data_IF_659116252803
#
_entry.id   IF_659116252803
#
_cell.length_a   1.000
_cell.length_b   1.000
_cell.length_c   1.000
_cell.angle_alpha   90.00
_cell.angle_beta   90.00
_cell.angle_gamma   90.00
#
_symmetry.space_group_name_H-M   'P 1'
#
loop_
_entity.id
_entity.type
_entity.pdbx_description
1 polymer ?
2 non-polymer ?
3 non-polymer ?
4 water ?
#
# COMPACT_ATOMS: atom_id res chain seq x y z
N UNK A 29 -21.11 -32.35 -3.53
CA UNK A 29 -21.16 -31.04 -2.91
C UNK A 29 -19.76 -30.40 -2.85
N UNK A 30 -19.66 -29.28 -2.14
CA UNK A 30 -18.44 -28.46 -2.10
C UNK A 30 -17.15 -29.20 -1.76
N UNK A 31 -16.05 -28.75 -2.37
CA UNK A 31 -14.73 -29.28 -2.09
C UNK A 31 -14.23 -28.72 -0.77
N UNK A 32 -13.81 -29.61 0.11
CA UNK A 32 -13.28 -29.23 1.40
C UNK A 32 -11.82 -28.78 1.30
N UNK A 33 -11.52 -27.68 1.99
CA UNK A 33 -10.20 -27.08 1.99
C UNK A 33 -9.79 -26.79 3.43
N UNK A 34 -8.70 -27.43 3.85
CA UNK A 34 -8.16 -27.30 5.19
C UNK A 34 -7.02 -26.29 5.17
N UNK A 35 -7.18 -25.20 5.91
CA UNK A 35 -6.15 -24.15 5.99
C UNK A 35 -5.73 -23.96 7.44
N UNK A 36 -4.42 -23.96 7.71
CA UNK A 36 -3.92 -23.72 9.06
C UNK A 36 -3.36 -22.32 9.17
N UNK A 37 -3.39 -21.77 10.37
CA UNK A 37 -2.95 -20.40 10.62
C UNK A 37 -2.28 -20.29 12.00
N UNK A 38 -1.87 -19.08 12.33
CA UNK A 38 -1.28 -18.83 13.63
C UNK A 38 -2.35 -18.78 14.71
N UNK A 39 -1.94 -18.94 15.96
CA UNK A 39 -2.85 -18.95 17.08
C UNK A 39 -3.08 -17.58 17.72
N UNK A 40 -2.25 -16.60 17.39
CA UNK A 40 -2.43 -15.27 17.93
C UNK A 40 -1.53 -14.28 17.21
N UNK A 41 -2.10 -13.58 16.25
CA UNK A 41 -1.34 -12.60 15.49
C UNK A 41 -2.29 -11.52 15.02
N UNK A 42 -2.80 -10.73 15.97
CA UNK A 42 -3.70 -9.64 15.61
C UNK A 42 -2.92 -8.60 14.80
N UNK A 43 -3.55 -8.03 13.78
CA UNK A 43 -4.94 -8.18 13.34
C UNK A 43 -5.19 -9.24 12.26
N UNK A 44 -4.23 -10.11 12.00
CA UNK A 44 -4.35 -11.12 10.95
C UNK A 44 -5.20 -12.31 11.34
N UNK A 45 -4.91 -12.90 12.50
CA UNK A 45 -5.79 -13.93 13.07
C UNK A 45 -5.73 -13.86 14.58
N UNK A 46 -6.90 -13.80 15.22
CA UNK A 46 -6.97 -13.73 16.68
C UNK A 46 -8.40 -14.01 17.15
N UNK A 47 -8.54 -14.27 18.44
CA UNK A 47 -9.86 -14.50 19.03
C UNK A 47 -10.45 -13.23 19.61
N UNK A 48 -11.71 -12.97 19.33
CA UNK A 48 -12.42 -11.84 19.89
C UNK A 48 -12.90 -12.16 21.30
N UNK A 49 -13.74 -11.30 21.85
CA UNK A 49 -14.20 -11.45 23.23
C UNK A 49 -15.03 -12.71 23.41
N UNK A 50 -15.71 -13.13 22.35
CA UNK A 50 -16.56 -14.31 22.41
C UNK A 50 -15.81 -15.57 22.02
N UNK A 51 -14.49 -15.46 21.92
CA UNK A 51 -13.61 -16.59 21.56
C UNK A 51 -13.77 -17.05 20.10
N UNK A 52 -14.33 -16.17 19.29
CA UNK A 52 -14.51 -16.43 17.87
C UNK A 52 -13.29 -15.96 17.08
N UNK A 53 -12.91 -16.72 16.07
CA UNK A 53 -11.76 -16.35 15.25
C UNK A 53 -12.11 -15.28 14.22
N UNK A 54 -11.31 -14.22 14.24
CA UNK A 54 -11.50 -13.05 13.38
C UNK A 54 -10.13 -12.60 12.90
N UNK A 55 -10.12 -11.64 11.99
CA UNK A 55 -8.88 -11.03 11.55
C UNK A 55 -8.84 -10.90 10.03
N UNK A 56 -7.81 -10.22 9.53
CA UNK A 56 -7.67 -9.98 8.11
C UNK A 56 -7.51 -11.29 7.35
N UNK A 57 -6.64 -12.18 7.84
CA UNK A 57 -6.41 -13.46 7.16
C UNK A 57 -7.66 -14.31 7.18
N UNK A 58 -8.35 -14.29 8.31
CA UNK A 58 -9.57 -15.07 8.48
C UNK A 58 -10.66 -14.57 7.52
N UNK A 59 -10.87 -13.27 7.50
CA UNK A 59 -11.89 -12.69 6.64
C UNK A 59 -11.56 -12.89 5.16
N UNK A 60 -10.30 -12.68 4.78
CA UNK A 60 -9.90 -12.93 3.41
C UNK A 60 -10.11 -14.39 3.01
N UNK A 61 -9.62 -15.32 3.81
CA UNK A 61 -9.77 -16.72 3.49
C UNK A 61 -11.23 -17.13 3.40
N UNK A 62 -12.06 -16.64 4.32
CA UNK A 62 -13.48 -16.97 4.31
C UNK A 62 -14.13 -16.48 3.02
N UNK A 63 -13.78 -15.28 2.60
CA UNK A 63 -14.39 -14.79 1.36
C UNK A 63 -13.81 -15.49 0.13
N UNK A 64 -12.51 -15.79 0.12
CA UNK A 64 -11.92 -16.55 -0.97
C UNK A 64 -12.66 -17.89 -1.11
N UNK A 65 -12.92 -18.53 0.01
CA UNK A 65 -13.63 -19.81 -0.03
C UNK A 65 -15.07 -19.68 -0.53
N UNK A 66 -15.74 -18.60 -0.11
CA UNK A 66 -17.10 -18.36 -0.56
C UNK A 66 -17.13 -18.16 -2.09
N UNK A 67 -16.23 -17.32 -2.61
CA UNK A 67 -16.17 -16.99 -4.03
C UNK A 67 -15.91 -18.25 -4.85
N UNK A 68 -15.13 -19.16 -4.28
CA UNK A 68 -14.70 -20.37 -4.96
C UNK A 68 -15.55 -21.60 -4.65
N UNK A 69 -16.62 -21.43 -3.88
CA UNK A 69 -17.48 -22.54 -3.48
C UNK A 69 -16.69 -23.65 -2.79
N UNK A 70 -15.79 -23.26 -1.88
CA UNK A 70 -15.04 -24.20 -1.07
C UNK A 70 -15.65 -24.26 0.33
N UNK A 71 -15.65 -25.46 0.91
CA UNK A 71 -15.99 -25.65 2.31
C UNK A 71 -14.72 -25.51 3.15
N UNK A 72 -14.56 -24.37 3.79
CA UNK A 72 -13.33 -24.04 4.48
C UNK A 72 -13.29 -24.62 5.87
N UNK A 73 -12.18 -25.30 6.20
CA UNK A 73 -11.91 -25.77 7.56
C UNK A 73 -10.63 -25.12 8.06
N UNK A 74 -10.79 -24.08 8.88
CA UNK A 74 -9.65 -23.35 9.46
C UNK A 74 -9.17 -24.04 10.72
N UNK A 75 -7.85 -24.08 10.90
CA UNK A 75 -7.28 -24.47 12.19
C UNK A 75 -6.23 -23.44 12.59
N UNK A 76 -5.99 -23.34 13.91
CA UNK A 76 -5.15 -22.27 14.46
C UNK A 76 -4.07 -22.80 15.42
N UNK A 77 -3.22 -23.69 14.94
CA UNK A 77 -2.25 -24.33 15.83
C UNK A 77 -1.01 -23.49 16.11
N UNK A 78 -0.81 -22.41 15.38
CA UNK A 78 0.41 -21.62 15.44
C UNK A 78 1.22 -21.80 14.17
N UNK A 79 2.02 -20.80 13.81
CA UNK A 79 2.69 -20.82 12.52
C UNK A 79 3.60 -22.02 12.32
N UNK A 80 4.45 -22.27 13.31
CA UNK A 80 5.39 -23.38 13.21
C UNK A 80 4.63 -24.71 13.07
N UNK A 81 3.58 -24.90 13.86
CA UNK A 81 2.78 -26.11 13.74
C UNK A 81 2.07 -26.18 12.39
N UNK A 82 1.62 -25.03 11.90
CA UNK A 82 0.93 -24.97 10.62
C UNK A 82 1.86 -25.46 9.49
N UNK A 83 3.13 -25.04 9.55
CA UNK A 83 4.09 -25.46 8.54
C UNK A 83 4.29 -26.96 8.62
N UNK A 84 4.38 -27.47 9.86
CA UNK A 84 4.55 -28.89 10.10
C UNK A 84 3.37 -29.66 9.54
N UNK A 85 2.16 -29.17 9.83
CA UNK A 85 0.94 -29.85 9.42
C UNK A 85 0.79 -29.79 7.89
N UNK A 86 1.18 -28.68 7.29
CA UNK A 86 1.17 -28.55 5.83
C UNK A 86 2.13 -29.54 5.15
N UNK A 87 3.35 -29.64 5.68
CA UNK A 87 4.33 -30.57 5.12
C UNK A 87 3.84 -32.01 5.29
N UNK A 88 3.15 -32.28 6.38
CA UNK A 88 2.69 -33.63 6.70
C UNK A 88 1.43 -34.01 5.92
N UNK A 89 0.88 -33.05 5.19
CA UNK A 89 -0.31 -33.26 4.37
C UNK A 89 -1.60 -33.18 5.16
N UNK A 90 -1.50 -32.79 6.43
CA UNK A 90 -2.64 -32.72 7.32
C UNK A 90 -3.57 -31.54 6.97
N UNK A 91 -3.01 -30.47 6.40
CA UNK A 91 -3.82 -29.36 5.85
C UNK A 91 -3.37 -29.12 4.42
N UNK A 92 -4.13 -28.32 3.69
CA UNK A 92 -3.91 -28.06 2.27
C UNK A 92 -3.17 -26.74 1.99
N UNK A 93 -3.23 -25.82 2.93
CA UNK A 93 -2.59 -24.52 2.76
C UNK A 93 -2.47 -23.81 4.08
N UNK A 94 -1.77 -22.68 4.04
CA UNK A 94 -1.56 -21.83 5.19
C UNK A 94 -1.89 -20.39 4.81
N UNK A 95 -2.53 -19.68 5.72
CA UNK A 95 -2.56 -18.23 5.65
C UNK A 95 -2.27 -17.77 7.08
N UNK A 96 -1.19 -17.01 7.27
CA UNK A 96 -0.68 -16.72 8.62
C UNK A 96 0.32 -15.58 8.54
N UNK A 97 -0.01 -14.52 7.80
CA UNK A 97 0.91 -13.40 7.62
C UNK A 97 2.28 -13.91 7.21
N UNK A 98 2.30 -14.83 6.24
CA UNK A 98 3.51 -15.53 5.85
C UNK A 98 4.25 -14.81 4.73
N UNK A 99 5.45 -14.33 5.03
CA UNK A 99 6.23 -13.56 4.06
C UNK A 99 6.71 -14.42 2.90
N UNK A 100 6.49 -13.93 1.67
CA UNK A 100 7.00 -14.59 0.47
C UNK A 100 8.49 -14.28 0.33
N UNK A 101 9.32 -15.33 0.25
CA UNK A 101 10.78 -15.16 0.14
C UNK A 101 11.32 -16.18 -0.84
N UNK A 102 12.49 -15.91 -1.41
CA UNK A 102 13.08 -16.83 -2.38
C UNK A 102 13.35 -18.18 -1.75
N UNK A 103 13.85 -18.17 -0.51
CA UNK A 103 14.16 -19.42 0.17
C UNK A 103 12.88 -20.24 0.39
N UNK A 104 11.78 -19.58 0.76
CA UNK A 104 10.53 -20.31 1.02
C UNK A 104 9.95 -20.90 -0.25
N UNK A 105 10.23 -20.26 -1.38
CA UNK A 105 9.79 -20.75 -2.67
C UNK A 105 10.46 -22.06 -3.06
N UNK A 106 11.51 -22.46 -2.35
CA UNK A 106 12.11 -23.78 -2.59
C UNK A 106 11.22 -24.92 -2.05
N UNK A 107 10.30 -24.57 -1.15
CA UNK A 107 9.48 -25.58 -0.46
C UNK A 107 7.98 -25.38 -0.70
N UNK A 108 7.58 -24.13 -0.92
CA UNK A 108 6.19 -23.75 -1.03
C UNK A 108 5.91 -22.99 -2.32
N UNK A 109 4.68 -23.11 -2.82
CA UNK A 109 4.20 -22.18 -3.81
C UNK A 109 3.29 -21.15 -3.11
N UNK A 110 3.34 -19.92 -3.59
CA UNK A 110 2.58 -18.82 -3.01
C UNK A 110 1.60 -18.23 -3.98
N UNK A 111 0.53 -17.68 -3.43
CA UNK A 111 -0.30 -16.73 -4.16
C UNK A 111 0.45 -15.41 -4.39
N UNK A 112 -0.18 -14.54 -5.15
CA UNK A 112 0.18 -13.14 -5.13
C UNK A 112 0.04 -12.63 -3.70
N UNK A 113 0.87 -11.65 -3.33
CA UNK A 113 0.74 -11.13 -1.97
C UNK A 113 -0.61 -10.46 -1.78
N UNK A 114 -1.28 -10.74 -0.67
CA UNK A 114 -2.57 -10.16 -0.39
C UNK A 114 -2.48 -8.96 0.57
N UNK A 115 -1.27 -8.73 1.09
CA UNK A 115 -0.97 -7.57 1.92
C UNK A 115 0.54 -7.47 2.00
N UNK A 116 1.06 -6.26 1.89
CA UNK A 116 2.47 -6.00 2.11
C UNK A 116 2.62 -5.09 3.30
N UNK A 117 3.23 -5.65 4.35
CA UNK A 117 3.37 -4.94 5.60
C UNK A 117 4.57 -4.01 5.56
N UNK A 118 4.79 -3.36 6.69
CA UNK A 118 5.84 -2.37 6.83
C UNK A 118 6.11 -2.18 8.30
N UNK A 119 7.29 -1.66 8.60
CA UNK A 119 7.66 -1.32 9.97
C UNK A 119 7.62 0.17 10.18
N UNK A 120 7.32 0.58 11.39
CA UNK A 120 7.49 1.98 11.76
C UNK A 120 7.56 2.12 13.25
N UNK A 121 7.90 3.32 13.70
CA UNK A 121 7.99 3.60 15.12
C UNK A 121 6.68 4.20 15.63
N UNK A 122 6.05 3.49 16.55
CA UNK A 122 4.89 4.03 17.27
C UNK A 122 5.37 4.92 18.39
N UNK A 123 4.67 6.02 18.61
CA UNK A 123 4.85 6.89 19.75
C UNK A 123 3.52 7.15 20.42
N UNK A 124 3.53 7.74 21.60
CA UNK A 124 2.28 8.24 22.16
C UNK A 124 1.77 9.37 21.26
N UNK A 125 0.49 9.71 21.38
CA UNK A 125 -0.07 10.76 20.55
C UNK A 125 0.51 12.14 20.86
N UNK A 126 0.98 12.33 22.08
CA UNK A 126 1.53 13.62 22.48
C UNK A 126 2.97 13.84 22.01
N UNK A 127 3.63 12.78 21.55
CA UNK A 127 5.04 12.89 21.18
C UNK A 127 5.23 13.73 19.93
N UNK A 128 6.32 14.50 19.90
CA UNK A 128 6.64 15.32 18.75
C UNK A 128 7.64 14.64 17.83
N UNK A 129 8.18 13.51 18.28
CA UNK A 129 9.15 12.76 17.50
C UNK A 129 8.51 12.24 16.23
N UNK A 130 9.22 12.42 15.11
CA UNK A 130 8.66 12.01 13.83
C UNK A 130 9.72 11.64 12.79
N UNK A 131 10.99 11.79 13.14
CA UNK A 131 12.06 11.56 12.19
C UNK A 131 13.06 10.58 12.79
N UNK A 132 13.51 9.64 11.96
CA UNK A 132 14.46 8.64 12.43
C UNK A 132 15.74 9.30 12.92
N UNK A 133 15.95 10.56 12.55
CA UNK A 133 17.06 11.35 13.05
C UNK A 133 16.81 11.86 14.49
N UNK A 134 15.54 12.05 14.85
CA UNK A 134 15.17 12.52 16.19
C UNK A 134 15.47 11.52 17.31
N UNK A 135 16.01 10.36 16.96
CA UNK A 135 16.11 9.26 17.93
C UNK A 135 17.43 9.24 18.68
N UNK A 136 18.32 10.16 18.33
CA UNK A 136 19.66 10.20 18.92
C UNK A 136 19.59 10.28 20.44
N UNK A 137 20.18 9.29 21.10
CA UNK A 137 20.27 9.28 22.55
C UNK A 137 19.04 8.73 23.24
N UNK A 138 18.02 8.40 22.46
CA UNK A 138 16.75 7.92 23.03
C UNK A 138 16.65 6.40 22.97
N UNK A 139 15.78 5.86 23.81
CA UNK A 139 15.53 4.42 23.86
C UNK A 139 14.35 4.09 22.95
N UNK A 140 14.55 3.06 22.12
CA UNK A 140 13.53 2.58 21.20
C UNK A 140 13.35 1.09 21.45
N UNK A 141 12.08 0.67 21.46
CA UNK A 141 11.73 -0.72 21.74
C UNK A 141 11.44 -1.61 20.54
N UNK A 142 11.63 -2.91 20.69
CA UNK A 142 11.16 -3.88 19.70
C UNK A 142 10.90 -5.21 20.41
N UNK A 143 10.09 -6.06 19.81
CA UNK A 143 9.85 -7.38 20.36
C UNK A 143 10.95 -8.33 19.95
N UNK A 144 11.32 -9.20 20.88
CA UNK A 144 12.41 -10.14 20.62
C UNK A 144 12.08 -11.03 19.44
N UNK A 145 13.08 -11.24 18.57
CA UNK A 145 12.93 -12.23 17.51
C UNK A 145 12.23 -11.75 16.25
N UNK A 146 12.01 -10.44 16.11
CA UNK A 146 11.20 -9.91 15.03
C UNK A 146 12.03 -9.13 14.00
N UNK A 147 11.42 -8.85 12.86
CA UNK A 147 12.05 -7.98 11.87
C UNK A 147 12.31 -6.57 12.40
N UNK A 148 11.41 -6.08 13.24
CA UNK A 148 11.58 -4.79 13.90
C UNK A 148 12.89 -4.76 14.69
N UNK A 149 13.14 -5.82 15.45
CA UNK A 149 14.37 -5.91 16.23
C UNK A 149 15.59 -5.86 15.32
N UNK A 150 15.55 -6.66 14.27
CA UNK A 150 16.66 -6.70 13.31
C UNK A 150 16.88 -5.35 12.64
N UNK A 151 15.80 -4.67 12.24
CA UNK A 151 15.96 -3.37 11.61
C UNK A 151 16.62 -2.41 12.59
N UNK A 152 16.16 -2.40 13.84
CA UNK A 152 16.76 -1.53 14.84
C UNK A 152 18.25 -1.83 14.99
N UNK A 153 18.59 -3.10 15.04
CA UNK A 153 20.01 -3.48 15.17
C UNK A 153 20.83 -3.00 13.97
N UNK A 154 20.26 -3.15 12.78
CA UNK A 154 20.95 -2.78 11.56
C UNK A 154 21.21 -1.29 11.50
N UNK A 155 20.28 -0.50 12.03
CA UNK A 155 20.33 0.95 11.85
C UNK A 155 20.75 1.71 13.10
N UNK A 156 21.18 0.99 14.14
CA UNK A 156 21.54 1.63 15.40
C UNK A 156 22.76 2.54 15.26
N UNK A 157 23.77 2.06 14.54
CA UNK A 157 24.93 2.90 14.34
C UNK A 157 24.54 4.07 13.43
N UNK A 158 23.64 3.83 12.48
CA UNK A 158 23.18 4.89 11.59
C UNK A 158 22.44 6.03 12.32
N UNK A 159 21.61 5.70 13.32
CA UNK A 159 20.72 6.69 13.95
C UNK A 159 20.96 6.97 15.44
N UNK A 160 21.73 6.11 16.12
CA UNK A 160 22.23 6.43 17.45
C UNK A 160 21.29 6.31 18.64
N UNK A 161 20.22 5.54 18.49
CA UNK A 161 19.35 5.21 19.62
C UNK A 161 19.93 4.03 20.41
N UNK A 162 19.39 3.79 21.60
CA UNK A 162 19.63 2.55 22.31
C UNK A 162 18.40 1.67 22.14
N UNK A 163 18.60 0.35 22.18
CA UNK A 163 17.54 -0.62 21.94
C UNK A 163 17.13 -1.29 23.24
N UNK A 164 15.82 -1.29 23.51
CA UNK A 164 15.25 -2.09 24.59
C UNK A 164 14.41 -3.18 23.97
N UNK A 165 14.62 -4.42 24.42
CA UNK A 165 14.01 -5.59 23.83
C UNK A 165 12.94 -6.14 24.77
N UNK A 166 11.77 -6.44 24.22
CA UNK A 166 10.63 -6.90 24.99
C UNK A 166 10.17 -8.29 24.57
N UNK A 167 9.59 -9.00 25.53
CA UNK A 167 9.15 -10.36 25.30
C UNK A 167 7.94 -10.37 24.35
N UNK A 168 7.08 -9.37 24.49
CA UNK A 168 5.84 -9.32 23.73
C UNK A 168 5.30 -7.91 23.66
N UNK A 169 4.19 -7.74 22.94
CA UNK A 169 3.62 -6.44 22.68
C UNK A 169 3.11 -5.73 23.91
N UNK A 170 2.45 -6.46 24.80
CA UNK A 170 1.90 -5.85 25.99
C UNK A 170 3.01 -5.19 26.79
N UNK A 171 4.15 -5.86 26.90
CA UNK A 171 5.24 -5.28 27.66
C UNK A 171 5.87 -4.07 26.97
N UNK A 172 6.06 -4.18 25.66
CA UNK A 172 6.63 -3.08 24.89
C UNK A 172 5.75 -1.83 24.96
N UNK A 173 4.44 -2.02 24.73
CA UNK A 173 3.57 -0.87 24.73
C UNK A 173 3.35 -0.30 26.13
N UNK A 174 3.51 -1.12 27.17
CA UNK A 174 3.51 -0.57 28.51
C UNK A 174 4.73 0.29 28.79
N UNK A 175 5.87 -0.08 28.24
CA UNK A 175 7.08 0.74 28.37
C UNK A 175 6.92 2.07 27.65
N UNK A 176 6.26 2.05 26.50
CA UNK A 176 6.02 3.28 25.75
C UNK A 176 5.11 4.20 26.53
N UNK A 177 4.05 3.66 27.12
CA UNK A 177 3.10 4.47 27.86
C UNK A 177 3.70 4.99 29.18
N UNK A 178 4.65 4.24 29.74
CA UNK A 178 5.33 4.65 30.97
C UNK A 178 6.43 5.66 30.70
N UNK A 179 6.78 5.83 29.42
CA UNK A 179 7.80 6.79 29.04
C UNK A 179 9.22 6.26 29.11
N UNK A 180 9.36 4.95 29.23
CA UNK A 180 10.67 4.33 29.31
C UNK A 180 11.29 3.98 27.97
N UNK A 181 10.50 4.06 26.90
CA UNK A 181 11.03 4.15 25.55
C UNK A 181 10.36 5.33 24.88
N UNK A 182 11.04 5.97 23.92
CA UNK A 182 10.51 7.11 23.18
C UNK A 182 9.73 6.67 21.97
N UNK A 183 9.89 5.41 21.58
CA UNK A 183 9.23 4.87 20.42
C UNK A 183 9.28 3.35 20.48
N UNK A 184 8.36 2.70 19.77
CA UNK A 184 8.28 1.25 19.72
C UNK A 184 8.16 0.85 18.26
N UNK A 185 9.14 0.10 17.78
CA UNK A 185 9.18 -0.38 16.39
C UNK A 185 8.33 -1.65 16.24
N UNK A 186 7.32 -1.59 15.38
CA UNK A 186 6.45 -2.75 15.16
C UNK A 186 5.87 -2.63 13.74
N UNK A 187 5.03 -3.58 13.37
CA UNK A 187 4.39 -3.54 12.07
C UNK A 187 3.28 -2.52 12.00
N UNK A 188 3.22 -1.82 10.88
CA UNK A 188 2.14 -0.89 10.60
C UNK A 188 0.73 -1.46 10.86
N UNK A 189 0.39 -2.66 10.35
CA UNK A 189 -0.95 -3.16 10.66
C UNK A 189 -1.22 -3.45 12.14
N UNK A 190 -0.18 -3.82 12.89
CA UNK A 190 -0.31 -4.14 14.30
C UNK A 190 -0.56 -2.85 15.08
N UNK A 191 0.20 -1.81 14.78
CA UNK A 191 0.02 -0.52 15.42
C UNK A 191 -1.35 0.06 15.03
N UNK A 192 -1.72 -0.09 13.76
CA UNK A 192 -3.02 0.43 13.28
C UNK A 192 -4.17 -0.19 14.05
N UNK A 193 -4.09 -1.50 14.25
CA UNK A 193 -5.14 -2.19 15.00
C UNK A 193 -5.16 -1.73 16.45
N UNK A 194 -3.99 -1.61 17.06
CA UNK A 194 -3.90 -1.06 18.41
C UNK A 194 -4.54 0.35 18.49
N UNK A 195 -4.33 1.18 17.46
CA UNK A 195 -4.92 2.53 17.41
C UNK A 195 -6.43 2.47 17.29
N UNK A 196 -6.91 1.49 16.53
CA UNK A 196 -8.35 1.29 16.35
C UNK A 196 -8.95 0.86 17.69
N UNK A 197 -8.19 0.06 18.43
CA UNK A 197 -8.61 -0.38 19.78
C UNK A 197 -8.67 0.77 20.79
N UNK A 198 -8.13 1.94 20.42
CA UNK A 198 -8.14 3.10 21.28
C UNK A 198 -6.88 3.27 22.11
N UNK A 199 -5.83 2.51 21.80
CA UNK A 199 -4.57 2.67 22.52
C UNK A 199 -3.95 4.04 22.16
N UNK A 200 -3.17 4.61 23.07
CA UNK A 200 -2.59 5.94 22.88
C UNK A 200 -1.35 5.86 22.00
N UNK A 201 -1.58 5.73 20.70
CA UNK A 201 -0.50 5.55 19.73
C UNK A 201 -0.72 6.42 18.51
N UNK A 202 0.41 6.84 17.92
CA UNK A 202 0.43 7.55 16.66
C UNK A 202 1.56 6.99 15.81
N UNK A 203 1.41 7.16 14.51
CA UNK A 203 2.45 6.79 13.56
C UNK A 203 2.91 8.02 12.79
N UNK A 204 3.93 8.68 13.34
CA UNK A 204 4.44 9.91 12.76
C UNK A 204 5.73 9.74 11.96
N UNK A 205 6.31 8.54 12.02
CA UNK A 205 7.53 8.24 11.31
C UNK A 205 7.28 7.60 9.94
N UNK A 206 8.25 7.71 9.04
CA UNK A 206 8.15 6.98 7.78
C UNK A 206 8.03 5.47 8.00
N UNK A 207 7.49 4.80 6.99
CA UNK A 207 7.36 3.36 6.97
C UNK A 207 8.52 2.74 6.25
N UNK A 208 8.91 1.58 6.74
CA UNK A 208 9.95 0.78 6.11
C UNK A 208 9.27 -0.45 5.54
N UNK A 209 9.19 -0.55 4.22
CA UNK A 209 8.46 -1.66 3.60
C UNK A 209 9.15 -2.98 3.93
N UNK A 210 8.33 -4.02 4.15
CA UNK A 210 8.80 -5.37 4.39
C UNK A 210 8.66 -6.11 3.07
N UNK A 211 9.79 -6.38 2.40
CA UNK A 211 9.70 -6.91 1.04
C UNK A 211 9.03 -8.27 0.94
N UNK A 212 8.37 -8.51 -0.18
CA UNK A 212 7.78 -9.81 -0.49
C UNK A 212 6.28 -9.83 -0.34
N UNK A 213 5.81 -9.32 0.80
CA UNK A 213 4.41 -9.34 1.14
C UNK A 213 4.02 -10.68 1.74
N UNK A 214 2.80 -10.74 2.23
CA UNK A 214 2.23 -11.96 2.80
C UNK A 214 1.44 -12.68 1.74
N UNK A 215 1.59 -13.99 1.70
CA UNK A 215 0.92 -14.82 0.72
C UNK A 215 0.29 -16.05 1.30
N UNK A 216 -0.68 -16.55 0.58
CA UNK A 216 -1.27 -17.88 0.81
C UNK A 216 -0.30 -18.91 0.26
N UNK A 217 -0.05 -19.94 1.06
CA UNK A 217 0.98 -20.93 0.75
C UNK A 217 0.42 -22.33 0.66
N UNK A 218 0.91 -23.07 -0.32
CA UNK A 218 0.69 -24.51 -0.42
C UNK A 218 2.04 -25.21 -0.63
N UNK A 219 2.06 -26.54 -0.64
CA UNK A 219 3.32 -27.23 -0.87
C UNK A 219 3.72 -27.07 -2.34
N UNK A 220 5.02 -26.92 -2.63
CA UNK A 220 5.42 -26.66 -4.00
C UNK A 220 4.95 -27.76 -4.94
N UNK A 221 4.40 -27.36 -6.08
CA UNK A 221 3.93 -28.29 -7.10
C UNK A 221 2.58 -28.91 -6.83
N UNK A 222 1.97 -28.52 -5.71
CA UNK A 222 0.68 -29.08 -5.30
C UNK A 222 -0.39 -27.98 -5.21
N UNK A 223 -1.63 -28.40 -5.40
CA UNK A 223 -2.79 -27.56 -5.10
C UNK A 223 -2.81 -26.23 -5.86
N UNK A 224 -2.36 -26.23 -7.10
CA UNK A 224 -2.43 -25.03 -7.93
C UNK A 224 -3.84 -24.47 -8.04
N UNK A 225 -4.84 -25.33 -7.99
CA UNK A 225 -6.21 -24.85 -8.00
C UNK A 225 -6.48 -23.92 -6.81
N UNK A 226 -5.91 -24.22 -5.64
CA UNK A 226 -6.12 -23.38 -4.46
C UNK A 226 -5.43 -22.01 -4.63
N UNK A 227 -4.19 -22.05 -5.09
CA UNK A 227 -3.47 -20.84 -5.39
C UNK A 227 -4.21 -20.00 -6.45
N UNK A 228 -4.64 -20.63 -7.54
CA UNK A 228 -5.29 -19.89 -8.60
C UNK A 228 -6.62 -19.27 -8.11
N UNK A 229 -7.34 -20.04 -7.31
CA UNK A 229 -8.60 -19.59 -6.75
C UNK A 229 -8.40 -18.43 -5.82
N UNK A 230 -7.33 -18.51 -5.04
CA UNK A 230 -6.99 -17.45 -4.14
C UNK A 230 -6.69 -16.17 -4.93
N UNK A 231 -5.84 -16.29 -5.94
CA UNK A 231 -5.47 -15.12 -6.76
C UNK A 231 -6.67 -14.49 -7.44
N UNK A 232 -7.55 -15.32 -7.97
CA UNK A 232 -8.72 -14.80 -8.68
C UNK A 232 -9.66 -14.09 -7.70
N UNK A 233 -9.90 -14.70 -6.56
CA UNK A 233 -10.76 -14.10 -5.56
C UNK A 233 -10.16 -12.82 -4.98
N UNK A 234 -8.84 -12.79 -4.80
CA UNK A 234 -8.17 -11.60 -4.30
C UNK A 234 -8.40 -10.44 -5.27
N UNK A 235 -8.22 -10.69 -6.56
CA UNK A 235 -8.36 -9.65 -7.57
C UNK A 235 -9.80 -9.14 -7.57
N UNK A 236 -10.75 -10.06 -7.41
CA UNK A 236 -12.17 -9.68 -7.34
C UNK A 236 -12.46 -8.81 -6.12
N UNK A 237 -11.97 -9.24 -4.97
CA UNK A 237 -12.17 -8.47 -3.75
C UNK A 237 -11.51 -7.09 -3.78
N UNK A 238 -10.33 -6.96 -4.38
CA UNK A 238 -9.70 -5.65 -4.50
C UNK A 238 -10.54 -4.76 -5.39
N UNK A 239 -11.09 -5.34 -6.45
CA UNK A 239 -11.84 -4.59 -7.44
C UNK A 239 -13.23 -4.17 -6.94
N UNK A 240 -13.82 -4.96 -6.03
CA UNK A 240 -15.23 -4.73 -5.68
C UNK A 240 -15.48 -4.08 -4.33
N UNK A 241 -14.39 -3.74 -3.65
CA UNK A 241 -14.47 -3.01 -2.39
C UNK A 241 -14.39 -3.87 -1.15
N UNK A 242 -14.54 -5.18 -1.30
CA UNK A 242 -14.59 -6.06 -0.13
C UNK A 242 -13.26 -6.13 0.59
N UNK A 243 -12.17 -6.13 -0.14
CA UNK A 243 -10.83 -6.12 0.44
C UNK A 243 -10.63 -4.89 1.32
N UNK A 244 -10.91 -3.72 0.77
CA UNK A 244 -10.76 -2.47 1.51
C UNK A 244 -11.61 -2.52 2.79
N UNK A 245 -12.83 -3.04 2.69
CA UNK A 245 -13.72 -3.11 3.86
C UNK A 245 -13.12 -3.99 4.93
N UNK A 246 -12.50 -5.10 4.52
CA UNK A 246 -11.84 -5.95 5.50
C UNK A 246 -10.71 -5.19 6.24
N UNK A 247 -9.82 -4.55 5.49
CA UNK A 247 -8.71 -3.83 6.10
C UNK A 247 -9.21 -2.73 7.05
N UNK A 248 -10.29 -2.05 6.66
CA UNK A 248 -10.80 -0.98 7.51
C UNK A 248 -11.41 -1.48 8.82
N UNK A 249 -11.93 -2.70 8.83
CA UNK A 249 -12.45 -3.27 10.07
C UNK A 249 -11.39 -3.29 11.18
N UNK A 250 -10.13 -3.41 10.77
CA UNK A 250 -9.04 -3.56 11.71
C UNK A 250 -8.19 -2.30 11.78
N UNK A 251 -8.67 -1.22 11.18
CA UNK A 251 -8.00 0.06 11.35
C UNK A 251 -6.96 0.42 10.30
N UNK A 252 -6.87 -0.33 9.19
CA UNK A 252 -5.77 -0.15 8.23
C UNK A 252 -6.12 0.72 7.00
N UNK A 253 -5.32 1.79 6.85
CA UNK A 253 -5.24 2.84 5.80
C UNK A 253 -6.26 3.99 5.61
N UNK A 254 -7.14 4.34 6.55
CA UNK A 254 -7.23 3.92 7.94
C UNK A 254 -5.92 3.87 8.73
N UNK B 30 -4.83 32.20 10.30
CA UNK B 30 -5.50 32.34 9.02
C UNK B 30 -4.50 32.78 7.96
N UNK B 31 -4.18 31.85 7.06
CA UNK B 31 -3.04 32.02 6.18
C UNK B 31 -3.43 31.79 4.73
N UNK B 32 -2.97 32.65 3.84
CA UNK B 32 -3.13 32.40 2.41
C UNK B 32 -2.05 31.42 1.96
N UNK B 33 -2.43 30.40 1.19
CA UNK B 33 -1.51 29.35 0.76
C UNK B 33 -1.68 29.07 -0.74
N UNK B 34 -0.63 29.34 -1.49
CA UNK B 34 -0.62 29.13 -2.95
C UNK B 34 0.03 27.80 -3.28
N UNK B 35 -0.75 26.90 -3.88
CA UNK B 35 -0.30 25.57 -4.26
C UNK B 35 -0.42 25.35 -5.75
N UNK B 36 0.68 24.96 -6.39
CA UNK B 36 0.68 24.65 -7.81
C UNK B 36 0.61 23.14 -8.07
N UNK B 37 0.03 22.79 -9.20
CA UNK B 37 -0.18 21.40 -9.59
C UNK B 37 -0.05 21.22 -11.09
N UNK B 38 -0.22 19.98 -11.54
CA UNK B 38 -0.22 19.69 -12.97
C UNK B 38 -1.52 20.16 -13.61
N UNK B 39 -1.50 20.27 -14.92
CA UNK B 39 -2.67 20.73 -15.68
C UNK B 39 -3.62 19.63 -16.10
N UNK B 40 -3.17 18.38 -16.11
CA UNK B 40 -4.06 17.28 -16.40
C UNK B 40 -3.41 15.95 -16.02
N UNK B 41 -3.83 15.39 -14.91
CA UNK B 41 -3.29 14.12 -14.42
C UNK B 41 -4.39 13.44 -13.62
N UNK B 42 -5.41 12.96 -14.32
CA UNK B 42 -6.46 12.19 -13.68
C UNK B 42 -5.88 10.87 -13.16
N UNK B 43 -6.31 10.43 -11.97
CA UNK B 43 -7.37 10.97 -11.12
C UNK B 43 -6.90 11.94 -10.04
N UNK B 44 -5.67 12.43 -10.14
CA UNK B 44 -5.11 13.34 -9.14
C UNK B 44 -5.55 14.81 -9.26
N UNK B 45 -5.45 15.38 -10.45
CA UNK B 45 -5.98 16.73 -10.71
C UNK B 45 -6.43 16.80 -12.16
N UNK B 46 -7.67 17.22 -12.39
CA UNK B 46 -8.22 17.28 -13.73
C UNK B 46 -9.49 18.10 -13.68
N UNK B 47 -9.91 18.58 -14.84
CA UNK B 47 -11.13 19.38 -14.91
C UNK B 47 -12.29 18.52 -15.33
N UNK B 48 -13.42 18.70 -14.64
CA UNK B 48 -14.66 18.00 -14.98
C UNK B 48 -15.45 18.78 -16.05
N UNK B 49 -16.69 18.38 -16.31
CA UNK B 49 -17.48 18.96 -17.38
C UNK B 49 -17.89 20.41 -17.17
N UNK B 50 -17.83 20.86 -15.91
CA UNK B 50 -18.07 22.25 -15.55
C UNK B 50 -16.81 23.07 -15.53
N UNK B 51 -15.71 22.44 -15.93
CA UNK B 51 -14.38 23.03 -15.88
C UNK B 51 -13.93 23.22 -14.43
N UNK B 52 -14.58 22.54 -13.50
CA UNK B 52 -14.16 22.58 -12.10
C UNK B 52 -12.99 21.63 -11.90
N UNK B 53 -11.99 22.09 -11.16
CA UNK B 53 -10.88 21.22 -10.78
C UNK B 53 -11.29 20.23 -9.70
N UNK B 54 -11.02 18.96 -9.99
CA UNK B 54 -11.34 17.86 -9.11
C UNK B 54 -10.19 16.86 -9.11
N UNK B 55 -10.29 15.85 -8.25
CA UNK B 55 -9.28 14.81 -8.21
C UNK B 55 -8.84 14.54 -6.78
N UNK B 56 -8.07 13.48 -6.61
CA UNK B 56 -7.54 13.09 -5.31
C UNK B 56 -6.67 14.20 -4.69
N UNK B 57 -5.75 14.75 -5.47
CA UNK B 57 -4.88 15.80 -4.95
C UNK B 57 -5.67 17.05 -4.62
N UNK B 58 -6.57 17.41 -5.52
CA UNK B 58 -7.41 18.61 -5.32
C UNK B 58 -8.25 18.46 -4.07
N UNK B 59 -8.92 17.32 -3.92
CA UNK B 59 -9.81 17.15 -2.78
C UNK B 59 -9.05 17.03 -1.46
N UNK B 60 -7.91 16.36 -1.47
CA UNK B 60 -7.10 16.27 -0.26
C UNK B 60 -6.62 17.67 0.13
N UNK B 61 -6.08 18.41 -0.83
CA UNK B 61 -5.54 19.73 -0.51
C UNK B 61 -6.65 20.66 0.00
N UNK B 62 -7.82 20.58 -0.60
CA UNK B 62 -8.96 21.40 -0.21
C UNK B 62 -9.34 21.13 1.26
N UNK B 63 -9.38 19.86 1.65
CA UNK B 63 -9.77 19.52 3.01
C UNK B 63 -8.65 19.84 3.99
N UNK B 64 -7.41 19.58 3.61
CA UNK B 64 -6.26 19.99 4.43
C UNK B 64 -6.32 21.48 4.75
N UNK B 65 -6.63 22.27 3.74
CA UNK B 65 -6.69 23.72 3.95
C UNK B 65 -7.84 24.09 4.89
N UNK B 66 -9.00 23.45 4.75
CA UNK B 66 -10.11 23.76 5.66
C UNK B 66 -9.77 23.40 7.10
N UNK B 67 -9.14 22.23 7.29
CA UNK B 67 -8.78 21.78 8.63
C UNK B 67 -7.81 22.76 9.30
N UNK B 68 -6.91 23.32 8.50
CA UNK B 68 -5.84 24.21 8.99
C UNK B 68 -6.15 25.71 8.92
N UNK B 69 -7.37 26.06 8.51
CA UNK B 69 -7.76 27.45 8.35
C UNK B 69 -6.83 28.21 7.39
N UNK B 70 -6.59 27.62 6.23
CA UNK B 70 -5.83 28.25 5.17
C UNK B 70 -6.78 28.69 4.09
N UNK B 71 -6.47 29.83 3.49
CA UNK B 71 -7.14 30.29 2.29
C UNK B 71 -6.33 29.78 1.11
N UNK B 72 -6.87 28.75 0.47
CA UNK B 72 -6.14 28.01 -0.56
C UNK B 72 -6.33 28.63 -1.95
N UNK B 73 -5.22 28.85 -2.62
CA UNK B 73 -5.21 29.33 -3.99
C UNK B 73 -4.46 28.32 -4.87
N UNK B 74 -5.21 27.48 -5.56
CA UNK B 74 -4.66 26.47 -6.46
C UNK B 74 -4.35 27.08 -7.83
N UNK B 75 -3.28 26.61 -8.43
CA UNK B 75 -2.96 26.90 -9.83
C UNK B 75 -2.50 25.61 -10.48
N UNK B 76 -2.67 25.51 -11.79
CA UNK B 76 -2.50 24.27 -12.51
C UNK B 76 -1.70 24.45 -13.81
N UNK B 77 -0.47 24.95 -13.71
CA UNK B 77 0.29 25.21 -14.94
C UNK B 77 0.89 23.97 -15.61
N UNK B 78 1.08 22.91 -14.84
CA UNK B 78 1.86 21.77 -15.30
C UNK B 78 2.95 21.49 -14.29
N UNK B 79 3.34 20.24 -14.17
CA UNK B 79 4.30 19.85 -13.16
C UNK B 79 5.63 20.60 -13.22
N UNK B 80 6.27 20.64 -14.39
CA UNK B 80 7.60 21.24 -14.48
C UNK B 80 7.53 22.73 -14.17
N UNK B 81 6.46 23.37 -14.61
CA UNK B 81 6.28 24.79 -14.30
C UNK B 81 6.01 25.01 -12.81
N UNK B 82 5.22 24.12 -12.22
CA UNK B 82 4.99 24.15 -10.77
C UNK B 82 6.31 24.13 -9.99
N UNK B 83 7.24 23.27 -10.39
CA UNK B 83 8.55 23.19 -9.74
C UNK B 83 9.29 24.52 -9.81
N UNK B 84 9.25 25.15 -10.98
CA UNK B 84 9.92 26.45 -11.18
C UNK B 84 9.28 27.52 -10.30
N UNK B 85 7.96 27.52 -10.24
CA UNK B 85 7.24 28.50 -9.42
C UNK B 85 7.55 28.35 -7.95
N UNK B 86 7.67 27.11 -7.50
CA UNK B 86 8.00 26.84 -6.11
C UNK B 86 9.43 27.31 -5.83
N UNK B 87 10.37 26.99 -6.71
CA UNK B 87 11.77 27.37 -6.52
C UNK B 87 11.91 28.90 -6.55
N UNK B 88 11.07 29.54 -7.35
CA UNK B 88 11.11 31.00 -7.48
C UNK B 88 10.36 31.70 -6.35
N UNK B 89 9.68 30.93 -5.50
CA UNK B 89 8.90 31.51 -4.43
C UNK B 89 7.57 32.07 -4.87
N UNK B 90 7.15 31.75 -6.10
CA UNK B 90 5.87 32.22 -6.62
C UNK B 90 4.68 31.48 -6.02
N UNK B 91 4.89 30.22 -5.63
CA UNK B 91 3.91 29.47 -4.85
C UNK B 91 4.62 28.93 -3.62
N UNK B 92 3.83 28.43 -2.67
CA UNK B 92 4.32 27.98 -1.38
C UNK B 92 4.55 26.48 -1.37
N UNK B 93 3.83 25.75 -2.23
CA UNK B 93 3.93 24.30 -2.23
C UNK B 93 3.41 23.69 -3.49
N UNK B 94 3.59 22.39 -3.61
CA UNK B 94 3.13 21.63 -4.75
C UNK B 94 2.40 20.37 -4.30
N UNK B 95 1.29 20.08 -4.95
CA UNK B 95 0.69 18.75 -4.88
C UNK B 95 0.34 18.36 -6.32
N UNK B 96 0.95 17.28 -6.83
CA UNK B 96 0.89 16.95 -8.24
C UNK B 96 1.39 15.52 -8.48
N UNK B 97 0.91 14.58 -7.69
CA UNK B 97 1.39 13.21 -7.77
C UNK B 97 2.91 13.16 -7.81
N UNK B 98 3.55 13.89 -6.90
CA UNK B 98 4.98 14.10 -6.92
C UNK B 98 5.70 13.06 -6.09
N UNK B 99 6.51 12.23 -6.74
CA UNK B 99 7.21 11.16 -6.07
C UNK B 99 8.28 11.71 -5.14
N UNK B 100 8.23 11.21 -3.91
CA UNK B 100 9.27 11.49 -2.92
C UNK B 100 10.50 10.63 -3.24
N UNK B 101 11.63 11.30 -3.43
CA UNK B 101 12.91 10.64 -3.67
C UNK B 101 14.00 11.28 -2.84
N UNK B 102 15.09 10.53 -2.62
CA UNK B 102 16.21 11.04 -1.85
C UNK B 102 16.82 12.23 -2.55
N UNK B 103 16.91 12.17 -3.86
CA UNK B 103 17.51 13.29 -4.58
C UNK B 103 16.66 14.55 -4.44
N UNK B 104 15.35 14.39 -4.53
CA UNK B 104 14.43 15.53 -4.40
C UNK B 104 14.49 16.16 -3.02
N UNK B 105 14.79 15.33 -2.02
CA UNK B 105 14.93 15.80 -0.64
C UNK B 105 16.12 16.74 -0.44
N UNK B 106 17.06 16.81 -1.39
CA UNK B 106 18.13 17.80 -1.34
C UNK B 106 17.60 19.21 -1.60
N UNK B 107 16.45 19.31 -2.26
CA UNK B 107 15.90 20.59 -2.69
C UNK B 107 14.57 20.93 -2.01
N UNK B 108 13.79 19.90 -1.69
CA UNK B 108 12.43 20.04 -1.19
C UNK B 108 12.28 19.30 0.13
N UNK B 109 11.38 19.78 0.96
CA UNK B 109 10.85 19.01 2.08
C UNK B 109 9.48 18.47 1.69
N UNK B 110 9.21 17.25 2.11
CA UNK B 110 7.96 16.59 1.79
C UNK B 110 7.16 16.24 3.02
N UNK B 111 5.86 16.19 2.84
CA UNK B 111 4.97 15.52 3.78
C UNK B 111 5.24 14.03 3.81
N UNK B 112 4.62 13.35 4.78
CA UNK B 112 4.53 11.93 4.67
C UNK B 112 3.77 11.63 3.39
N UNK B 113 4.03 10.46 2.80
CA UNK B 113 3.28 10.15 1.57
C UNK B 113 1.78 10.06 1.82
N UNK B 114 1.00 10.67 0.95
CA UNK B 114 -0.47 10.63 1.09
C UNK B 114 -1.12 9.60 0.16
N UNK B 115 -0.33 8.98 -0.70
CA UNK B 115 -0.76 7.91 -1.58
C UNK B 115 0.47 7.25 -2.13
N UNK B 116 0.45 5.93 -2.29
CA UNK B 116 1.57 5.25 -2.91
C UNK B 116 1.06 4.48 -4.10
N UNK B 117 1.55 4.88 -5.26
CA UNK B 117 1.08 4.29 -6.50
C UNK B 117 1.79 2.97 -6.77
N UNK B 118 1.46 2.36 -7.88
CA UNK B 118 2.02 1.08 -8.28
C UNK B 118 1.71 0.91 -9.73
N UNK B 119 2.46 0.03 -10.37
CA UNK B 119 2.22 -0.33 -11.76
C UNK B 119 1.59 -1.68 -11.85
N UNK B 120 0.76 -1.86 -12.86
CA UNK B 120 0.22 -3.18 -13.15
C UNK B 120 -0.26 -3.25 -14.60
N UNK B 121 -0.58 -4.45 -15.06
CA UNK B 121 -1.02 -4.65 -16.43
C UNK B 121 -2.53 -4.70 -16.44
N UNK B 122 -3.13 -3.76 -17.17
CA UNK B 122 -4.56 -3.77 -17.43
C UNK B 122 -4.86 -4.65 -18.63
N UNK B 123 -5.97 -5.39 -18.56
CA UNK B 123 -6.45 -6.18 -19.69
C UNK B 123 -7.91 -5.82 -19.89
N UNK B 124 -8.53 -6.31 -20.97
CA UNK B 124 -9.97 -6.21 -21.10
C UNK B 124 -10.61 -7.13 -20.05
N UNK B 125 -11.89 -6.92 -19.78
CA UNK B 125 -12.59 -7.70 -18.77
C UNK B 125 -12.66 -9.18 -19.15
N UNK B 126 -12.73 -9.46 -20.44
CA UNK B 126 -12.87 -10.84 -20.91
C UNK B 126 -11.56 -11.63 -20.89
N UNK B 127 -10.43 -10.95 -20.65
CA UNK B 127 -9.13 -11.61 -20.72
C UNK B 127 -8.89 -12.58 -19.57
N UNK B 128 -8.21 -13.68 -19.87
CA UNK B 128 -7.80 -14.65 -18.86
C UNK B 128 -6.34 -14.51 -18.46
N UNK B 129 -5.65 -13.48 -18.95
CA UNK B 129 -4.27 -13.25 -18.58
C UNK B 129 -4.22 -12.67 -17.18
N UNK B 130 -3.34 -13.21 -16.34
CA UNK B 130 -3.25 -12.75 -14.95
C UNK B 130 -1.85 -12.81 -14.35
N UNK B 131 -0.87 -13.30 -15.11
CA UNK B 131 0.49 -13.46 -14.58
C UNK B 131 1.50 -12.94 -15.57
N UNK B 132 2.54 -12.27 -15.06
CA UNK B 132 3.57 -11.66 -15.90
C UNK B 132 4.22 -12.73 -16.76
N UNK B 133 4.13 -13.98 -16.30
CA UNK B 133 4.60 -15.14 -17.05
C UNK B 133 3.61 -15.66 -18.11
N UNK B 134 2.44 -15.01 -18.24
CA UNK B 134 1.49 -15.30 -19.34
C UNK B 134 1.80 -14.45 -20.57
N UNK B 135 2.79 -13.59 -20.47
CA UNK B 135 2.99 -12.53 -21.45
C UNK B 135 3.91 -12.94 -22.59
N UNK B 136 4.48 -14.12 -22.50
CA UNK B 136 5.41 -14.59 -23.51
C UNK B 136 4.76 -14.58 -24.89
N UNK B 137 5.38 -13.84 -25.81
CA UNK B 137 4.96 -13.83 -27.20
C UNK B 137 3.87 -12.82 -27.51
N UNK B 138 3.40 -12.14 -26.48
CA UNK B 138 2.31 -11.19 -26.59
C UNK B 138 2.81 -9.74 -26.56
N UNK B 139 2.00 -8.84 -27.08
CA UNK B 139 2.36 -7.43 -27.17
C UNK B 139 1.77 -6.72 -25.96
N UNK B 140 2.61 -5.92 -25.29
CA UNK B 140 2.21 -5.15 -24.12
C UNK B 140 2.52 -3.69 -24.35
N UNK B 141 1.57 -2.82 -24.00
CA UNK B 141 1.74 -1.39 -24.18
C UNK B 141 2.12 -0.65 -22.94
N UNK B 142 2.71 0.52 -23.14
CA UNK B 142 2.95 1.53 -22.11
C UNK B 142 2.97 2.89 -22.77
N UNK B 143 2.74 3.91 -21.96
CA UNK B 143 2.84 5.29 -22.45
C UNK B 143 4.28 5.78 -22.46
N UNK B 144 4.63 6.52 -23.51
CA UNK B 144 5.98 7.01 -23.67
C UNK B 144 6.38 7.92 -22.53
N UNK B 145 7.59 7.75 -22.02
CA UNK B 145 8.16 8.65 -21.02
C UNK B 145 7.73 8.33 -19.61
N UNK B 146 7.22 7.13 -19.37
CA UNK B 146 6.67 6.79 -18.06
C UNK B 146 7.47 5.70 -17.36
N UNK B 147 7.23 5.57 -16.06
CA UNK B 147 7.80 4.49 -15.29
C UNK B 147 7.35 3.15 -15.84
N UNK B 148 6.11 3.10 -16.34
CA UNK B 148 5.57 1.86 -16.89
C UNK B 148 6.40 1.44 -18.10
N UNK B 149 6.73 2.41 -18.95
CA UNK B 149 7.56 2.12 -20.10
C UNK B 149 8.93 1.61 -19.64
N UNK B 150 9.48 2.24 -18.61
CA UNK B 150 10.79 1.87 -18.14
C UNK B 150 10.77 0.42 -17.61
N UNK B 151 9.73 0.10 -16.85
CA UNK B 151 9.60 -1.24 -16.31
C UNK B 151 9.49 -2.28 -17.43
N UNK B 152 8.67 -2.00 -18.44
CA UNK B 152 8.55 -2.95 -19.55
C UNK B 152 9.87 -3.21 -20.27
N UNK B 153 10.61 -2.14 -20.54
CA UNK B 153 11.88 -2.26 -21.21
C UNK B 153 12.82 -3.10 -20.36
N UNK B 154 12.85 -2.81 -19.05
CA UNK B 154 13.80 -3.45 -18.14
C UNK B 154 13.47 -4.92 -17.85
N UNK B 155 12.22 -5.32 -18.09
CA UNK B 155 11.77 -6.69 -17.82
C UNK B 155 11.39 -7.53 -19.04
N UNK B 156 11.69 -7.02 -20.22
CA UNK B 156 11.28 -7.69 -21.44
C UNK B 156 11.98 -9.04 -21.60
N UNK B 157 13.29 -9.07 -21.37
CA UNK B 157 14.06 -10.29 -21.47
C UNK B 157 13.51 -11.35 -20.51
N UNK B 158 13.18 -10.91 -19.31
CA UNK B 158 12.66 -11.80 -18.27
C UNK B 158 11.36 -12.48 -18.72
N UNK B 159 10.41 -11.71 -19.30
CA UNK B 159 9.07 -12.24 -19.57
C UNK B 159 8.73 -12.51 -21.04
N UNK B 160 9.48 -11.91 -21.96
CA UNK B 160 9.39 -12.28 -23.37
C UNK B 160 8.20 -11.74 -24.15
N UNK B 161 7.63 -10.62 -23.70
CA UNK B 161 6.62 -9.91 -24.46
C UNK B 161 7.30 -9.02 -25.48
N UNK B 162 6.54 -8.52 -26.46
CA UNK B 162 7.01 -7.42 -27.27
C UNK B 162 6.38 -6.15 -26.71
N UNK B 163 7.01 -5.01 -26.95
CA UNK B 163 6.57 -3.74 -26.41
C UNK B 163 6.00 -2.85 -27.51
N UNK B 164 4.89 -2.19 -27.20
CA UNK B 164 4.35 -1.11 -28.02
C UNK B 164 4.25 0.12 -27.14
N UNK B 165 4.60 1.27 -27.70
CA UNK B 165 4.62 2.52 -26.96
C UNK B 165 3.55 3.45 -27.54
N UNK B 166 2.88 4.17 -26.66
CA UNK B 166 1.79 5.06 -27.03
C UNK B 166 2.01 6.47 -26.51
N UNK B 167 1.46 7.41 -27.26
CA UNK B 167 1.61 8.81 -26.92
C UNK B 167 0.80 9.15 -25.68
N UNK B 168 -0.31 8.45 -25.49
CA UNK B 168 -1.18 8.73 -24.36
C UNK B 168 -2.11 7.55 -24.04
N UNK B 169 -2.92 7.72 -23.01
CA UNK B 169 -3.81 6.67 -22.56
C UNK B 169 -4.90 6.31 -23.53
N UNK B 170 -5.47 7.31 -24.18
CA UNK B 170 -6.58 7.03 -25.07
C UNK B 170 -6.07 6.11 -26.17
N UNK B 171 -4.88 6.38 -26.68
CA UNK B 171 -4.32 5.51 -27.71
C UNK B 171 -3.99 4.13 -27.19
N UNK B 172 -3.40 4.06 -26.00
CA UNK B 172 -3.04 2.78 -25.43
C UNK B 172 -4.27 1.89 -25.19
N UNK B 173 -5.28 2.47 -24.57
CA UNK B 173 -6.46 1.68 -24.26
C UNK B 173 -7.28 1.32 -25.50
N UNK B 174 -7.25 2.14 -26.54
CA UNK B 174 -7.90 1.75 -27.77
C UNK B 174 -7.20 0.55 -28.38
N UNK B 175 -5.88 0.52 -28.29
CA UNK B 175 -5.14 -0.63 -28.80
C UNK B 175 -5.46 -1.89 -27.99
N UNK B 176 -5.67 -1.74 -26.68
CA UNK B 176 -6.04 -2.86 -25.84
C UNK B 176 -7.44 -3.39 -26.23
N UNK B 177 -8.40 -2.48 -26.41
CA UNK B 177 -9.76 -2.88 -26.77
C UNK B 177 -9.82 -3.55 -28.15
N UNK B 178 -8.95 -3.12 -29.05
CA UNK B 178 -8.94 -3.67 -30.39
C UNK B 178 -8.20 -5.01 -30.46
N UNK B 179 -7.48 -5.37 -29.40
CA UNK B 179 -6.73 -6.61 -29.38
C UNK B 179 -5.32 -6.50 -29.95
N UNK B 180 -4.88 -5.28 -30.25
CA UNK B 180 -3.56 -5.07 -30.83
C UNK B 180 -2.46 -5.20 -29.77
N UNK B 181 -2.85 -5.01 -28.52
CA UNK B 181 -1.98 -5.39 -27.39
C UNK B 181 -2.80 -6.26 -26.45
N UNK B 182 -2.09 -7.14 -25.73
CA UNK B 182 -2.72 -8.09 -24.82
C UNK B 182 -2.84 -7.53 -23.41
N UNK B 183 -2.02 -6.52 -23.12
CA UNK B 183 -2.07 -5.85 -21.85
C UNK B 183 -1.50 -4.47 -21.99
N UNK B 184 -1.83 -3.61 -21.02
CA UNK B 184 -1.36 -2.24 -21.00
C UNK B 184 -0.84 -1.94 -19.59
N UNK B 185 0.45 -1.65 -19.50
CA UNK B 185 1.11 -1.32 -18.24
C UNK B 185 0.88 0.14 -17.90
N UNK B 186 0.31 0.42 -16.73
CA UNK B 186 0.03 1.79 -16.32
C UNK B 186 -0.06 1.81 -14.81
N UNK B 187 -0.27 2.99 -14.26
CA UNK B 187 -0.44 3.12 -12.82
C UNK B 187 -1.79 2.62 -12.39
N UNK B 188 -1.81 1.93 -11.26
CA UNK B 188 -3.04 1.48 -10.64
C UNK B 188 -4.12 2.57 -10.52
N UNK B 189 -3.79 3.74 -9.98
CA UNK B 189 -4.85 4.78 -9.88
C UNK B 189 -5.39 5.21 -11.24
N UNK B 190 -4.55 5.24 -12.25
CA UNK B 190 -4.98 5.66 -13.59
C UNK B 190 -5.93 4.63 -14.23
N UNK B 191 -5.57 3.36 -14.10
CA UNK B 191 -6.42 2.29 -14.60
C UNK B 191 -7.72 2.30 -13.81
N UNK B 192 -7.63 2.50 -12.51
CA UNK B 192 -8.79 2.51 -11.64
C UNK B 192 -9.79 3.59 -12.06
N UNK B 193 -9.27 4.78 -12.32
CA UNK B 193 -10.14 5.87 -12.75
C UNK B 193 -10.78 5.52 -14.10
N UNK B 194 -10.01 4.97 -15.03
CA UNK B 194 -10.57 4.63 -16.34
C UNK B 194 -11.68 3.58 -16.20
N UNK B 195 -11.51 2.64 -15.27
CA UNK B 195 -12.56 1.67 -14.97
C UNK B 195 -13.78 2.37 -14.41
N UNK B 196 -13.58 3.30 -13.47
CA UNK B 196 -14.70 4.07 -12.93
C UNK B 196 -15.47 4.73 -14.07
N UNK B 197 -14.77 5.23 -15.07
CA UNK B 197 -15.43 5.88 -16.20
C UNK B 197 -16.24 4.90 -17.06
N UNK B 198 -16.15 3.61 -16.77
CA UNK B 198 -16.89 2.60 -17.51
C UNK B 198 -16.11 1.90 -18.62
N UNK B 199 -14.82 2.14 -18.70
CA UNK B 199 -14.00 1.50 -19.73
C UNK B 199 -13.81 0.01 -19.49
N UNK B 200 -13.67 -0.74 -20.59
CA UNK B 200 -13.54 -2.20 -20.55
C UNK B 200 -12.14 -2.59 -20.08
N UNK B 201 -11.94 -2.54 -18.77
CA UNK B 201 -10.64 -2.80 -18.17
C UNK B 201 -10.78 -3.61 -16.90
N UNK B 202 -9.75 -4.43 -16.65
CA UNK B 202 -9.62 -5.17 -15.40
C UNK B 202 -8.16 -5.18 -14.95
N UNK B 203 -7.95 -5.39 -13.65
CA UNK B 203 -6.61 -5.56 -13.06
C UNK B 203 -6.52 -6.93 -12.41
N UNK B 204 -6.01 -7.89 -13.17
CA UNK B 204 -5.90 -9.27 -12.72
C UNK B 204 -4.49 -9.70 -12.41
N UNK B 205 -3.54 -8.78 -12.57
CA UNK B 205 -2.13 -9.07 -12.33
C UNK B 205 -1.70 -8.53 -10.97
N UNK B 206 -0.56 -9.02 -10.48
CA UNK B 206 0.07 -8.42 -9.30
C UNK B 206 0.58 -7.04 -9.64
N UNK B 207 0.92 -6.28 -8.62
CA UNK B 207 1.39 -4.91 -8.77
C UNK B 207 2.87 -4.79 -8.48
N UNK B 208 3.51 -3.79 -9.07
CA UNK B 208 4.88 -3.42 -8.78
C UNK B 208 4.82 -2.07 -8.09
N UNK B 209 5.20 -1.99 -6.83
CA UNK B 209 5.06 -0.73 -6.12
C UNK B 209 6.04 0.30 -6.67
N UNK B 210 5.64 1.56 -6.63
CA UNK B 210 6.52 2.65 -7.01
C UNK B 210 7.02 3.28 -5.72
N UNK B 211 8.27 3.01 -5.34
CA UNK B 211 8.75 3.43 -4.02
C UNK B 211 8.70 4.92 -3.80
N UNK B 212 8.56 5.34 -2.55
CA UNK B 212 8.55 6.75 -2.21
C UNK B 212 7.17 7.26 -1.88
N UNK B 213 6.20 7.02 -2.77
CA UNK B 213 4.88 7.57 -2.62
C UNK B 213 4.85 9.01 -3.08
N UNK B 214 3.65 9.53 -3.12
CA UNK B 214 3.43 10.92 -3.50
C UNK B 214 3.36 11.77 -2.26
N UNK B 215 4.01 12.93 -2.33
CA UNK B 215 4.04 13.84 -1.22
C UNK B 215 3.71 15.27 -1.60
N UNK B 216 3.21 15.98 -0.61
CA UNK B 216 3.10 17.43 -0.67
C UNK B 216 4.51 18.00 -0.48
N UNK B 217 4.92 18.93 -1.34
CA UNK B 217 6.29 19.43 -1.34
C UNK B 217 6.38 20.92 -1.11
N UNK B 218 7.40 21.34 -0.36
CA UNK B 218 7.74 22.74 -0.16
C UNK B 218 9.25 22.90 -0.36
N UNK B 219 9.75 24.13 -0.43
CA UNK B 219 11.19 24.34 -0.47
C UNK B 219 11.85 23.93 0.85
N UNK B 220 13.04 23.32 0.76
CA UNK B 220 13.70 22.79 1.93
C UNK B 220 13.95 23.90 2.96
N UNK B 221 13.59 23.60 4.20
CA UNK B 221 13.78 24.53 5.30
C UNK B 221 12.74 25.63 5.39
N UNK B 222 11.79 25.63 4.45
CA UNK B 222 10.71 26.60 4.42
C UNK B 222 9.36 25.92 4.67
N UNK B 223 8.43 26.66 5.25
CA UNK B 223 7.03 26.25 5.28
C UNK B 223 6.81 24.91 5.97
N UNK B 224 7.62 24.64 7.00
CA UNK B 224 7.36 23.44 7.79
C UNK B 224 5.96 23.51 8.37
N UNK B 225 5.43 24.71 8.61
CA UNK B 225 4.06 24.86 9.08
C UNK B 225 3.09 24.17 8.14
N UNK B 226 3.34 24.30 6.83
CA UNK B 226 2.41 23.70 5.86
C UNK B 226 2.60 22.19 5.83
N UNK B 227 3.84 21.73 5.89
CA UNK B 227 4.10 20.31 5.90
C UNK B 227 3.48 19.68 7.13
N UNK B 228 3.67 20.31 8.28
CA UNK B 228 3.14 19.76 9.52
C UNK B 228 1.60 19.75 9.51
N UNK B 229 1.01 20.81 8.99
CA UNK B 229 -0.44 20.90 8.89
C UNK B 229 -1.00 19.87 7.92
N UNK B 230 -0.26 19.63 6.84
CA UNK B 230 -0.66 18.60 5.88
C UNK B 230 -0.65 17.23 6.56
N UNK B 231 0.46 16.91 7.22
CA UNK B 231 0.58 15.64 7.91
C UNK B 231 -0.52 15.44 8.97
N UNK B 232 -0.75 16.47 9.76
CA UNK B 232 -1.75 16.38 10.82
C UNK B 232 -3.16 16.20 10.25
N UNK B 233 -3.49 16.96 9.23
CA UNK B 233 -4.82 16.86 8.62
C UNK B 233 -5.00 15.51 7.96
N UNK B 234 -3.95 15.04 7.27
CA UNK B 234 -4.03 13.75 6.60
C UNK B 234 -4.34 12.63 7.59
N UNK B 235 -3.67 12.63 8.73
CA UNK B 235 -3.92 11.59 9.73
C UNK B 235 -5.35 11.67 10.23
N UNK B 236 -5.87 12.89 10.39
CA UNK B 236 -7.26 13.07 10.78
C UNK B 236 -8.23 12.51 9.75
N UNK B 237 -7.94 12.79 8.48
CA UNK B 237 -8.77 12.34 7.39
C UNK B 237 -8.71 10.84 7.22
N UNK B 238 -7.57 10.23 7.52
CA UNK B 238 -7.52 8.77 7.51
C UNK B 238 -8.38 8.18 8.61
N UNK B 239 -8.30 8.80 9.78
CA UNK B 239 -9.01 8.29 10.95
C UNK B 239 -10.53 8.43 10.85
N UNK B 240 -10.98 9.54 10.24
CA UNK B 240 -12.43 9.78 10.16
C UNK B 240 -13.11 9.27 8.90
N UNK B 241 -12.35 8.67 7.99
CA UNK B 241 -12.91 8.03 6.80
C UNK B 241 -12.92 8.92 5.58
N UNK B 242 -12.61 10.20 5.75
CA UNK B 242 -12.68 11.16 4.64
C UNK B 242 -11.66 10.83 3.54
N UNK B 243 -10.48 10.39 3.96
CA UNK B 243 -9.45 9.99 3.02
C UNK B 243 -9.91 8.84 2.14
N UNK B 244 -10.44 7.78 2.74
CA UNK B 244 -10.93 6.67 1.94
C UNK B 244 -12.06 7.08 0.97
N UNK B 245 -12.95 7.95 1.42
CA UNK B 245 -14.05 8.40 0.57
C UNK B 245 -13.54 9.13 -0.67
N UNK B 246 -12.47 9.90 -0.50
CA UNK B 246 -11.87 10.62 -1.62
C UNK B 246 -11.29 9.63 -2.63
N UNK B 247 -10.53 8.66 -2.14
CA UNK B 247 -9.98 7.67 -3.05
C UNK B 247 -11.06 6.91 -3.80
N UNK B 248 -12.09 6.45 -3.09
CA UNK B 248 -13.17 5.69 -3.74
C UNK B 248 -13.91 6.50 -4.79
N UNK B 249 -14.06 7.80 -4.54
CA UNK B 249 -14.79 8.70 -5.45
C UNK B 249 -14.18 8.65 -6.84
N UNK B 250 -12.87 8.46 -6.92
CA UNK B 250 -12.17 8.42 -8.20
C UNK B 250 -11.84 7.00 -8.67
N UNK B 251 -12.42 6.01 -7.99
CA UNK B 251 -12.37 4.64 -8.44
C UNK B 251 -11.28 3.77 -7.81
N UNK B 252 -10.55 4.31 -6.83
CA UNK B 252 -9.47 3.55 -6.20
C UNK B 252 -10.11 2.68 -5.14
N UNK B 253 -10.09 1.37 -5.35
CA UNK B 253 -10.95 0.47 -4.59
C UNK B 253 -10.19 -0.38 -3.57
N UNK B 254 -8.87 -0.40 -3.65
CA UNK B 254 -8.08 -1.22 -2.73
C UNK B 254 -6.83 -0.48 -2.38
#
# INVERSE_FOLDING_TARGET
>A
METMKKLFFALAMMLATVTAFLVAPSVKAETTVKIASDSSYAPFEFQNGQKKWVGIDVDIMQEVAKINDWKLEMSYPGFDAALQNLKAGQVDGIIAGMTITDERKETFDFSNPYYTSALTIATTKDSKLSDYSDLKGKAVGAKNGTAAQTWLQENQKKYGYTIKTYSDGVHMFAALSSGNIAGAMDEVPVISYAMKQGQDLAMNFPSISLPGGYGFAVMKGKNSTLVDGFNKALAEMKSNGDYDKILKKYGITA
>B
METMKKLFFALAMMLATVTAFLVAPSVKAETTVKIASDSSYAPFEFQNGQKKWVGIDVDIMQEVAKINDWKLEMSYPGFDAALQNLKAGQVDGIIAGMTITDERKETFDFSNPYYTSALTIATTKDSKLSDYSDLKGKAVGAKNGTAAQTWLQENQKKYGYTIKTYSDGVHMFAALSSGNIAGAMDEVPVISYAMKQGQDLAMNFPSISLPGGYGFAVMKGKNSTLVDGFNKALAEMKSNGDYDKILKKYGITA
#
